data_IF_269547603329
#
_entry.id   IF_269547603329
#
_cell.length_a   1.000
_cell.length_b   1.000
_cell.length_c   1.000
_cell.angle_alpha   90.00
_cell.angle_beta   90.00
_cell.angle_gamma   90.00
#
_symmetry.space_group_name_H-M   'P 1'
#
loop_
_entity.id
_entity.type
_entity.pdbx_description
1 polymer ?
#
# COMPACT_ATOMS: atom_id res chain seq x y z
N UNK A 1 -7.79 1.35 -44.84
CA UNK A 1 -9.49 2.18 -44.20
C UNK A 1 -9.15 0.87 -42.42
N UNK A 2 -8.57 1.36 -41.84
CA UNK A 2 -8.73 0.62 -40.73
C UNK A 2 -9.72 1.59 -39.27
N UNK A 3 -10.32 0.44 -38.91
CA UNK A 3 -11.71 0.93 -37.42
C UNK A 3 -10.78 1.27 -36.54
N UNK A 4 -10.46 2.42 -36.51
CA UNK A 4 -10.34 3.17 -34.50
C UNK A 4 -11.86 2.40 -33.41
N UNK A 5 -11.81 1.38 -33.34
CA UNK A 5 -12.16 0.92 -32.59
C UNK A 5 -12.08 1.70 -31.60
N UNK A 6 -12.92 2.59 -30.63
CA UNK A 6 -13.64 3.55 -29.79
C UNK A 6 -13.66 2.45 -28.43
N UNK A 7 -12.45 1.42 -27.81
CA UNK A 7 -13.18 1.30 -26.50
C UNK A 7 -13.81 2.15 -25.97
N UNK A 8 -14.97 2.18 -25.58
CA UNK A 8 -15.55 2.39 -24.45
C UNK A 8 -15.46 1.56 -23.17
N UNK A 9 -14.76 1.97 -22.18
CA UNK A 9 -14.62 1.47 -21.04
C UNK A 9 -15.87 1.20 -20.43
N UNK A 10 -16.35 -0.35 -19.79
CA UNK A 10 -17.44 -0.88 -19.56
C UNK A 10 -17.52 -0.45 -17.79
N UNK A 11 -18.31 0.89 -17.84
CA UNK A 11 -18.18 1.69 -16.20
C UNK A 11 -19.03 0.18 -15.91
N UNK A 12 -19.08 -0.12 -14.93
CA UNK A 12 -19.77 -1.34 -14.40
C UNK A 12 -21.21 -0.63 -13.53
N UNK A 13 -21.05 0.98 -13.58
CA UNK A 13 -22.10 1.57 -13.16
C UNK A 13 -22.61 3.33 -13.95
N UNK A 14 -23.23 3.28 -14.90
CA UNK A 14 -23.64 4.69 -15.24
C UNK A 14 -23.87 5.37 -14.34
N UNK A 15 -24.35 5.04 -13.51
CA UNK A 15 -25.50 5.63 -11.91
C UNK A 15 -24.31 6.26 -11.09
N UNK A 16 -23.67 6.18 -10.98
CA UNK A 16 -22.15 7.12 -10.23
C UNK A 16 -21.00 7.53 -10.69
N UNK A 17 -21.53 8.52 -11.80
CA UNK A 17 -20.16 9.01 -11.96
C UNK A 17 -19.13 9.80 -11.70
N UNK A 18 -19.57 10.37 -10.57
CA UNK A 18 -18.51 11.18 -9.30
C UNK A 18 -18.25 10.30 -8.54
N UNK A 19 -16.72 10.74 -7.95
CA UNK A 19 -15.87 10.02 -7.20
C UNK A 19 -15.38 10.87 -5.85
N UNK A 20 -15.09 10.53 -4.64
CA UNK A 20 -13.86 11.33 -4.25
C UNK A 20 -12.92 11.09 -4.13
N UNK A 21 -11.96 12.06 -4.57
CA UNK A 21 -10.44 11.81 -4.79
C UNK A 21 -9.55 11.42 -3.33
N UNK A 22 -10.26 11.17 -2.24
CA UNK A 22 -9.45 11.00 -1.17
C UNK A 22 -10.12 9.53 -0.39
N UNK A 23 -11.18 9.31 -0.25
CA UNK A 23 -11.62 7.78 0.22
C UNK A 23 -11.90 7.18 -1.21
N UNK A 24 -11.73 7.43 -2.62
CA UNK A 24 -12.25 6.11 -3.81
C UNK A 24 -13.67 6.18 -3.48
N UNK A 25 -14.79 6.71 -3.28
CA UNK A 25 -15.60 6.42 -3.14
C UNK A 25 -16.76 6.84 -4.25
N UNK A 26 -17.68 6.31 -4.81
CA UNK A 26 -18.61 6.78 -6.17
C UNK A 26 -19.86 7.35 -5.75
N UNK A 27 -20.42 8.46 -6.33
CA UNK A 27 -21.92 9.02 -6.30
C UNK A 27 -22.55 9.19 -7.07
N UNK A 28 -23.67 9.20 -7.32
CA UNK A 28 -24.62 8.99 -8.01
C UNK A 28 -24.91 10.96 -8.77
N UNK A 29 -24.80 11.72 -7.82
CA UNK A 29 -24.61 13.47 -7.70
C UNK A 29 -23.47 13.91 -7.53
N UNK A 30 -23.32 15.00 -8.49
CA UNK A 30 -21.94 16.20 -7.75
C UNK A 30 -22.31 16.75 -6.38
N UNK A 31 -21.57 17.03 -5.95
CA UNK A 31 -21.47 17.73 -4.52
C UNK A 31 -20.26 17.67 -3.39
N UNK A 32 -20.05 17.41 -2.17
CA UNK A 32 -19.24 17.28 -1.66
C UNK A 32 -19.63 15.42 -0.94
N UNK A 33 -18.06 14.94 -0.98
CA UNK A 33 -18.41 13.51 -0.25
C UNK A 33 -18.90 13.26 1.07
N UNK A 34 -19.94 12.78 1.51
CA UNK A 34 -20.07 12.84 2.51
C UNK A 34 -19.29 12.34 3.33
N UNK A 35 -18.10 11.33 3.58
CA UNK A 35 -17.31 10.73 4.45
C UNK A 35 -16.22 12.36 4.70
N UNK A 36 -16.04 12.77 3.91
CA UNK A 36 -14.43 13.24 3.45
C UNK A 36 -14.74 15.13 4.06
N UNK A 37 -16.42 15.22 3.38
CA UNK A 37 -16.97 16.86 3.85
C UNK A 37 -16.35 17.56 3.28
N UNK A 38 -14.33 18.02 3.09
CA UNK A 38 -14.14 18.85 2.29
C UNK A 38 -13.93 18.55 1.16
N UNK A 39 -13.84 17.33 0.48
CA UNK A 39 -13.61 17.11 -0.54
C UNK A 39 -14.74 17.33 -1.73
N UNK A 40 -14.70 18.03 -2.93
CA UNK A 40 -15.84 17.96 -3.62
C UNK A 40 -15.58 16.94 -4.46
N UNK A 41 -16.92 16.67 -5.06
CA UNK A 41 -16.67 14.81 -5.55
C UNK A 41 -16.29 15.35 -7.41
N UNK A 42 -15.72 14.83 -7.86
CA UNK A 42 -15.30 14.87 -9.55
C UNK A 42 -15.94 14.17 -10.44
N UNK A 43 -16.09 14.31 -11.45
CA UNK A 43 -16.67 13.66 -12.85
C UNK A 43 -15.53 12.72 -13.13
N UNK A 44 -16.17 11.62 -13.29
CA UNK A 44 -14.98 10.75 -14.17
C UNK A 44 -15.25 9.94 -15.61
N UNK A 45 -16.70 11.35 -16.06
CA UNK A 45 -17.04 11.02 -17.08
C UNK A 45 -15.94 11.76 -18.02
N UNK A 46 -15.34 13.18 -17.25
CA UNK A 46 -14.07 14.00 -18.04
C UNK A 46 -12.86 13.26 -17.94
N UNK A 47 -11.90 13.17 -19.45
CA UNK A 47 -11.51 12.22 -19.47
C UNK A 47 -9.97 13.49 -18.66
N UNK A 48 -9.72 14.47 -18.66
CA UNK A 48 -8.88 15.21 -18.08
C UNK A 48 -8.76 15.00 -16.85
N UNK A 49 -9.68 15.29 -16.55
CA UNK A 49 -10.10 14.50 -14.20
C UNK A 49 -9.76 13.07 -14.45
N UNK A 50 -9.79 12.21 -15.30
CA UNK A 50 -9.45 11.03 -15.10
C UNK A 50 -8.05 11.15 -15.26
N UNK A 51 -7.30 11.34 -16.21
CA UNK A 51 -6.10 11.54 -16.34
C UNK A 51 -5.41 12.14 -14.92
N UNK A 52 -5.28 13.51 -14.52
CA UNK A 52 -5.62 13.56 -13.10
C UNK A 52 -5.54 13.08 -12.03
N UNK A 53 -6.17 12.08 -11.95
CA UNK A 53 -6.46 11.46 -10.72
C UNK A 53 -5.83 10.04 -11.25
N UNK A 54 -5.27 9.73 -12.54
CA UNK A 54 -4.22 8.57 -12.27
C UNK A 54 -2.67 8.90 -12.23
N UNK A 55 -2.55 10.15 -12.89
CA UNK A 55 -1.06 10.67 -12.54
C UNK A 55 -0.97 10.73 -10.70
N UNK A 56 -1.72 11.59 -9.98
CA UNK A 56 -2.30 11.41 -8.62
C UNK A 56 -2.20 10.54 -7.74
N UNK A 57 -2.90 9.07 -8.41
CA UNK A 57 -2.28 7.66 -7.77
C UNK A 57 -0.82 7.40 -8.39
N UNK A 58 -0.54 7.78 -9.37
CA UNK A 58 1.22 7.01 -9.72
C UNK A 58 1.98 7.89 -8.95
N UNK A 59 1.98 9.20 -8.43
CA UNK A 59 2.90 9.94 -7.59
C UNK A 59 2.75 8.90 -6.29
N UNK A 60 1.36 9.07 -5.30
CA UNK A 60 1.04 8.17 -4.39
C UNK A 60 1.89 6.65 -4.25
N UNK A 61 1.77 6.02 -5.10
CA UNK A 61 1.99 4.85 -5.26
C UNK A 61 3.88 5.21 -5.50
N UNK A 62 4.77 6.01 -5.90
CA UNK A 62 6.08 5.40 -5.74
C UNK A 62 6.47 6.12 -4.55
N UNK A 63 5.33 6.77 -3.60
CA UNK A 63 6.05 7.21 -2.58
C UNK A 63 5.42 6.41 -1.35
N UNK A 64 4.07 5.85 -1.65
CA UNK A 64 3.60 4.54 -0.84
C UNK A 64 4.62 2.99 -0.80
N UNK A 65 5.28 3.10 -2.10
CA UNK A 65 6.18 1.59 -1.87
C UNK A 65 7.60 1.78 -1.42
N UNK A 66 8.06 3.24 -0.87
CA UNK A 66 9.31 3.51 -0.25
C UNK A 66 8.83 2.87 1.16
N UNK A 67 7.63 3.27 1.43
CA UNK A 67 7.39 3.08 2.86
C UNK A 67 7.40 1.59 3.65
N UNK A 68 6.83 1.00 2.16
CA UNK A 68 6.46 -0.32 2.48
C UNK A 68 7.60 -1.22 2.54
N UNK A 69 8.76 -0.96 1.68
CA UNK A 69 9.84 -1.43 1.47
C UNK A 69 10.88 -1.16 2.89
N UNK A 70 10.58 -0.04 3.02
CA UNK A 70 11.58 0.19 4.58
C UNK A 70 10.96 -0.62 6.16
N UNK A 71 9.33 -0.48 5.69
CA UNK A 71 8.92 -1.04 6.92
C UNK A 71 9.23 -2.98 7.19
N UNK A 72 9.46 -3.76 5.72
CA UNK A 72 9.82 -5.04 6.00
C UNK A 72 11.27 -5.00 5.69
N UNK A 73 12.41 -4.30 4.88
CA UNK A 73 13.24 -4.49 5.61
C UNK A 73 14.10 -4.13 6.97
N UNK A 74 13.58 -3.08 7.71
CA UNK A 74 13.89 -2.68 8.84
C UNK A 74 14.27 -4.33 9.92
N UNK A 75 12.92 -5.00 10.36
CA UNK A 75 12.95 -6.55 10.95
C UNK A 75 13.91 -7.27 9.99
N UNK A 76 14.05 -7.23 8.73
CA UNK A 76 14.81 -8.27 8.16
C UNK A 76 16.52 -8.26 8.34
N UNK A 77 16.86 -6.36 8.32
CA UNK A 77 18.12 -6.77 8.47
C UNK A 77 18.42 -6.07 10.44
N UNK A 78 17.43 -6.43 11.35
CA UNK A 78 17.70 -6.48 12.46
C UNK A 78 17.89 -7.85 12.91
N UNK A 79 16.96 -8.66 12.17
CA UNK A 79 17.10 -10.25 11.89
C UNK A 79 18.71 -11.00 11.86
N UNK A 80 19.21 -10.06 10.42
CA UNK A 80 20.08 -10.52 9.90
C UNK A 80 21.64 -10.41 10.97
N UNK A 81 21.48 -8.96 11.51
CA UNK A 81 22.84 -8.28 12.22
C UNK A 81 22.16 -9.14 13.59
N UNK A 82 21.26 -9.47 14.15
CA UNK A 82 21.14 -10.35 15.06
C UNK A 82 21.74 -11.89 15.24
N UNK A 83 21.16 -12.55 14.23
CA UNK A 83 22.52 -13.60 13.49
C UNK A 83 23.71 -13.55 13.49
N UNK A 84 24.80 -12.42 12.45
CA UNK A 84 25.82 -12.45 12.54
C UNK A 84 26.46 -12.38 14.11
N UNK A 85 25.97 -11.27 14.74
CA UNK A 85 26.53 -11.10 15.89
C UNK A 85 26.57 -12.20 16.75
N UNK A 86 25.54 -13.02 16.57
CA UNK A 86 25.44 -14.36 17.23
C UNK A 86 26.62 -15.52 16.69
N UNK A 87 26.85 -15.24 15.38
CA UNK A 87 28.17 -15.93 15.30
C UNK A 87 29.34 -15.66 15.52
N UNK A 88 29.86 -14.01 16.07
CA UNK A 88 30.90 -13.96 16.88
C UNK A 88 31.34 -14.63 18.09
N UNK A 89 32.42 -15.12 18.40
CA UNK A 89 33.20 -16.29 19.26
C UNK A 89 32.61 -15.24 20.48
N UNK A 90 33.03 -13.79 20.86
CA UNK A 90 33.51 -12.91 21.64
C UNK A 90 32.12 -12.80 22.45
N UNK A 91 31.31 -12.56 21.34
CA UNK A 91 29.86 -12.04 22.11
C UNK A 91 29.40 -13.91 22.54
N UNK A 92 29.43 -14.58 21.80
CA UNK A 92 28.65 -15.61 22.16
C UNK A 92 28.92 -16.53 23.30
N UNK A 93 30.42 -16.35 23.44
CA UNK A 93 30.77 -16.02 25.37
C UNK A 93 30.08 -16.09 26.57
N UNK A 94 29.46 -14.55 26.12
CA UNK A 94 28.88 -13.42 27.06
C UNK A 94 27.61 -13.77 26.83
N UNK A 95 26.61 -14.20 25.70
CA UNK A 95 25.33 -14.23 25.59
C UNK A 95 24.86 -15.45 25.92
N UNK A 96 25.73 -16.62 25.77
CA UNK A 96 25.87 -17.73 27.00
C UNK A 96 25.54 -17.52 28.10
N UNK A 97 26.63 -16.93 28.73
CA UNK A 97 26.57 -16.97 30.41
C UNK A 97 25.05 -16.74 30.71
N UNK A 98 24.48 -15.72 30.25
CA UNK A 98 23.26 -15.36 30.41
C UNK A 98 22.06 -16.62 30.01
N UNK A 99 21.47 -17.63 29.96
CA UNK A 99 20.67 -18.40 29.05
C UNK A 99 19.55 -17.89 29.09
N UNK A 100 18.89 -16.62 29.89
CA UNK A 100 17.57 -16.01 29.26
C UNK A 100 17.43 -14.93 28.46
N UNK A 101 18.81 -14.42 28.21
CA UNK A 101 18.99 -13.76 27.12
C UNK A 101 18.77 -14.28 25.64
N UNK A 102 19.40 -14.99 25.02
CA UNK A 102 19.66 -15.64 24.14
C UNK A 102 17.47 -15.86 23.66
N UNK A 103 17.35 -16.50 24.40
CA UNK A 103 15.55 -16.49 23.94
C UNK A 103 14.78 -15.64 24.53
N UNK A 104 15.10 -14.78 24.70
CA UNK A 104 14.63 -13.19 24.70
C UNK A 104 14.76 -13.00 23.04
N UNK A 105 15.90 -12.88 22.85
CA UNK A 105 16.29 -12.27 21.47
C UNK A 105 15.82 -12.84 20.31
N UNK A 106 15.45 -14.30 20.34
CA UNK A 106 14.88 -15.06 19.50
C UNK A 106 13.30 -14.84 19.51
N UNK A 107 12.63 -14.79 20.50
CA UNK A 107 11.36 -14.38 21.21
C UNK A 107 10.49 -12.68 20.28
N UNK A 108 11.26 -11.77 20.90
CA UNK A 108 11.53 -10.68 19.89
C UNK A 108 11.91 -10.65 18.13
N UNK A 109 12.33 -11.65 17.55
CA UNK A 109 12.72 -11.45 16.42
C UNK A 109 11.44 -12.28 15.50
N UNK A 110 11.12 -13.28 16.41
CA UNK A 110 9.32 -14.15 15.78
C UNK A 110 8.40 -13.24 16.19
N UNK A 111 8.46 -12.26 17.12
CA UNK A 111 7.05 -11.62 17.17
C UNK A 111 7.14 -10.43 16.42
N UNK A 112 8.61 -9.97 16.19
CA UNK A 112 8.59 -8.55 15.27
C UNK A 112 8.03 -9.01 13.60
N UNK A 113 8.78 -9.81 13.13
CA UNK A 113 8.10 -10.65 11.68
C UNK A 113 6.56 -11.36 12.04
N UNK A 114 6.27 -12.33 12.98
CA UNK A 114 4.94 -12.10 12.36
C UNK A 114 4.15 -10.65 13.21
N UNK A 115 4.67 -10.07 13.89
CA UNK A 115 3.75 -8.54 13.67
C UNK A 115 4.06 -7.92 12.21
N UNK A 116 4.72 -7.70 11.45
CA UNK A 116 5.29 -7.67 9.89
C UNK A 116 4.02 -8.04 9.24
N UNK A 117 3.94 -9.28 9.15
CA UNK A 117 3.10 -10.16 8.79
C UNK A 117 1.56 -9.95 9.20
N UNK A 118 1.32 -9.81 10.66
CA UNK A 118 -0.10 -9.33 10.67
C UNK A 118 -0.70 -7.72 10.03
N UNK A 119 0.47 -7.16 9.98
CA UNK A 119 0.54 -5.57 9.42
C UNK A 119 -0.32 -5.92 8.17
N UNK A 120 0.35 -6.63 7.35
CA UNK A 120 0.61 -6.98 5.95
C UNK A 120 -0.82 -7.48 5.34
N UNK A 121 -1.17 -8.29 6.44
CA UNK A 121 -2.56 -8.67 6.56
C UNK A 121 -3.84 -8.10 6.51
N UNK A 122 -3.70 -7.06 7.41
CA UNK A 122 -4.59 -6.42 7.99
C UNK A 122 -4.51 -4.80 7.12
N UNK A 123 -3.66 -4.65 6.49
CA UNK A 123 -3.72 -3.48 5.80
C UNK A 123 -2.98 -3.94 4.05
N UNK A 124 -4.16 -4.61 3.72
CA UNK A 124 -4.26 -4.97 2.20
C UNK A 124 -4.71 -3.82 1.10
N UNK A 125 -3.13 -3.27 0.47
CA UNK A 125 -3.24 -2.00 0.02
C UNK A 125 -4.42 -2.07 -1.42
N UNK A 126 -5.69 -1.58 -0.85
CA UNK A 126 -6.50 -1.94 -2.63
C UNK A 126 -7.03 -0.38 -2.88
N UNK A 127 -5.93 -0.76 -4.32
CA UNK A 127 -6.22 0.68 -5.12
C UNK A 127 -7.63 1.40 -5.27
N UNK A 128 -7.57 2.51 -4.98
CA UNK A 128 -9.11 3.33 -4.92
C UNK A 128 -9.83 3.49 -5.87
N UNK A 129 -9.08 3.36 -7.38
CA UNK A 129 -9.43 3.14 -8.46
C UNK A 129 -8.99 2.27 -9.15
N UNK A 130 -9.42 0.64 -9.02
CA UNK A 130 -9.01 -0.07 -9.93
C UNK A 130 -9.08 0.01 -11.24
N UNK A 131 -10.31 0.33 -11.56
CA UNK A 131 -10.87 0.27 -13.10
C UNK A 131 -10.43 1.47 -13.45
N UNK A 132 -9.64 2.67 -13.09
CA UNK A 132 -8.49 3.15 -14.30
C UNK A 132 -7.28 2.71 -14.74
N UNK A 133 -6.81 1.75 -13.87
CA UNK A 133 -5.71 1.28 -13.93
C UNK A 133 -5.38 0.24 -14.99
N UNK A 134 -6.69 -0.60 -15.39
CA UNK A 134 -6.58 -1.41 -16.09
C UNK A 134 -6.73 -0.87 -18.05
N UNK A 135 -6.68 0.23 -18.07
CA UNK A 135 -7.05 1.50 -19.23
C UNK A 135 -5.38 1.58 -19.82
N UNK A 136 -3.88 1.15 -18.68
CA UNK A 136 -2.94 1.87 -19.36
C UNK A 136 -2.31 0.77 -20.19
N UNK A 137 -1.63 0.89 -21.44
CA UNK A 137 -1.07 0.23 -22.41
C UNK A 137 0.04 -0.55 -22.20
#
# INVERSE_FOLDING_TARGET
>A
MGSTWIYIPRMTEPLRPYACTECGRRYPQKGKCAYCESVILVDLREPETRRRIVELEQTRRAEQTKHQIVFIALPLAAALTATIALALPPLKRFLLRFPAYSGFVLVIAIFALAFTLLLRRFFPWRPRFPELMDDTP
#
